data_IF_539474220924
#
_entry.id   IF_539474220924
#
_cell.length_a   1.000
_cell.length_b   1.000
_cell.length_c   1.000
_cell.angle_alpha   90.00
_cell.angle_beta   90.00
_cell.angle_gamma   90.00
#
_symmetry.space_group_name_H-M   'P 1'
#
loop_
_entity.id
_entity.type
_entity.pdbx_description
1 polymer ?
#
# COMPACT_ATOMS: atom_id res chain seq x y z
N UNK A 1 8.87 40.02 -8.67
CA UNK A 1 8.59 39.15 -8.52
C UNK A 1 9.10 38.34 -7.15
N UNK A 2 8.32 37.86 -6.87
CA UNK A 2 9.13 37.19 -5.24
C UNK A 2 10.11 36.22 -5.59
N UNK A 3 11.12 36.38 -5.17
CA UNK A 3 12.60 35.45 -5.05
C UNK A 3 12.26 34.17 -4.15
N UNK A 4 11.45 33.93 -3.34
CA UNK A 4 11.10 33.28 -3.10
C UNK A 4 9.43 32.83 -2.29
N UNK A 5 9.31 31.55 -2.38
CA UNK A 5 7.57 31.37 -1.32
C UNK A 5 7.81 31.19 -0.08
N UNK A 6 7.08 32.16 0.10
CA UNK A 6 6.61 32.24 1.80
C UNK A 6 5.80 31.11 2.54
N UNK A 7 6.42 30.17 2.99
CA UNK A 7 5.93 29.02 4.17
C UNK A 7 5.88 29.46 5.21
N UNK A 8 3.74 29.53 4.91
CA UNK A 8 3.33 30.05 6.25
C UNK A 8 3.36 28.93 7.12
N UNK A 9 3.32 28.00 6.89
CA UNK A 9 3.30 26.71 8.36
C UNK A 9 4.92 26.87 9.05
N UNK A 10 6.04 27.63 8.01
CA UNK A 10 7.56 26.79 8.43
C UNK A 10 7.91 28.07 9.24
N UNK A 11 7.12 29.49 8.47
CA UNK A 11 7.75 30.89 8.76
C UNK A 11 9.06 31.23 8.11
N UNK A 12 9.19 30.20 7.14
CA UNK A 12 10.64 30.49 6.40
C UNK A 12 10.43 30.46 4.37
N UNK A 13 11.64 31.08 3.69
CA UNK A 13 11.48 30.93 2.54
C UNK A 13 11.75 29.76 2.07
N UNK A 14 10.71 28.96 1.21
CA UNK A 14 11.25 27.54 0.63
C UNK A 14 11.89 27.75 -1.25
N UNK A 15 12.84 27.38 -1.37
CA UNK A 15 13.58 27.54 -2.75
C UNK A 15 12.19 26.57 -3.86
N UNK A 16 12.20 27.46 -4.75
CA UNK A 16 11.02 27.39 -5.90
C UNK A 16 12.09 26.88 -7.32
N UNK A 17 11.51 25.65 -7.88
CA UNK A 17 12.15 25.55 -8.79
C UNK A 17 11.14 24.77 -10.12
N UNK A 18 11.58 25.28 -11.32
CA UNK A 18 10.51 25.05 -12.46
C UNK A 18 10.79 23.60 -13.16
N UNK A 19 10.10 22.76 -13.37
CA UNK A 19 10.24 21.49 -14.04
C UNK A 19 10.51 21.92 -15.18
N UNK A 20 11.11 21.65 -16.03
CA UNK A 20 11.93 21.97 -17.37
C UNK A 20 11.39 20.96 -18.51
N UNK A 21 12.22 19.73 -18.06
CA UNK A 21 12.14 18.42 -18.64
C UNK A 21 11.80 16.91 -17.93
N UNK A 22 11.13 16.09 -18.21
CA UNK A 22 10.40 15.00 -17.48
C UNK A 22 10.89 13.61 -18.55
N UNK A 23 11.38 13.08 -18.11
CA UNK A 23 12.12 11.93 -18.68
C UNK A 23 11.56 10.66 -18.19
N UNK A 24 10.78 9.66 -17.98
CA UNK A 24 10.54 9.04 -17.03
C UNK A 24 10.21 9.13 -15.70
N UNK A 25 10.98 8.81 -15.10
CA UNK A 25 11.54 9.09 -13.39
C UNK A 25 12.16 9.81 -13.04
N UNK A 26 13.11 10.72 -14.22
CA UNK A 26 14.09 11.56 -13.89
C UNK A 26 13.13 12.81 -14.61
N UNK A 27 13.91 13.90 -13.88
CA UNK A 27 12.82 15.09 -13.69
C UNK A 27 14.28 15.93 -13.97
N UNK A 28 14.42 17.46 -15.00
CA UNK A 28 15.27 18.30 -14.45
C UNK A 28 14.20 19.28 -14.56
N UNK A 29 14.81 19.76 -13.27
CA UNK A 29 14.33 21.36 -13.00
C UNK A 29 15.15 22.46 -12.51
N UNK A 30 14.53 23.61 -12.60
CA UNK A 30 15.50 24.94 -12.36
C UNK A 30 14.70 25.74 -11.24
N UNK A 31 16.01 26.10 -10.85
CA UNK A 31 16.14 27.37 -9.54
C UNK A 31 15.72 28.76 -10.27
N UNK A 32 14.18 29.19 -9.78
CA UNK A 32 13.69 30.53 -9.65
C UNK A 32 13.74 31.55 -8.85
N UNK A 33 13.61 30.70 -7.31
CA UNK A 33 13.88 31.70 -6.31
C UNK A 33 14.07 30.70 -5.46
N UNK A 34 14.84 31.75 -4.05
CA UNK A 34 15.95 31.18 -3.30
C UNK A 34 17.34 30.48 -3.68
N UNK A 35 17.80 31.00 -4.09
CA UNK A 35 18.96 31.02 -4.26
C UNK A 35 19.79 29.76 -3.41
N UNK A 36 20.40 28.83 -3.63
CA UNK A 36 21.32 27.28 -2.73
C UNK A 36 21.28 28.38 -1.58
N UNK A 37 20.46 28.10 -0.62
CA UNK A 37 20.78 28.30 1.05
C UNK A 37 21.75 27.88 1.46
N UNK A 38 23.25 27.91 0.85
CA UNK A 38 24.45 27.71 1.53
C UNK A 38 24.67 29.10 2.44
N UNK A 39 23.53 29.22 3.24
CA UNK A 39 23.47 30.71 4.13
C UNK A 39 23.89 29.96 5.44
N UNK A 40 25.15 30.34 6.19
CA UNK A 40 25.36 29.67 7.76
C UNK A 40 24.46 30.65 8.45
N UNK A 41 23.64 31.21 8.10
CA UNK A 41 22.54 31.93 9.23
C UNK A 41 21.63 30.72 9.22
N UNK A 42 21.20 29.58 8.78
CA UNK A 42 20.26 28.25 9.38
C UNK A 42 21.11 28.23 10.76
N UNK A 43 21.80 27.65 10.99
CA UNK A 43 22.51 27.98 12.69
C UNK A 43 22.35 29.02 13.40
N UNK A 44 22.06 29.91 13.12
CA UNK A 44 22.07 31.29 14.10
C UNK A 44 20.81 31.35 14.98
N UNK A 45 19.71 30.39 14.30
CA UNK A 45 18.51 30.49 14.97
C UNK A 45 18.32 29.23 16.32
N UNK A 46 19.23 28.38 16.29
CA UNK A 46 18.88 27.42 17.40
C UNK A 46 19.61 28.30 18.26
N UNK A 47 18.72 28.16 19.96
CA UNK A 47 18.97 28.99 21.29
C UNK A 47 20.41 28.34 21.75
N UNK A 48 21.06 29.14 22.33
CA UNK A 48 22.60 28.71 22.37
C UNK A 48 22.38 27.66 23.26
N UNK A 49 22.86 26.21 23.31
CA UNK A 49 23.39 25.06 23.90
C UNK A 49 24.98 25.93 24.07
N UNK A 50 25.00 26.49 25.52
CA UNK A 50 26.35 26.53 26.05
C UNK A 50 26.52 24.81 26.03
N UNK A 51 27.84 24.87 25.13
CA UNK A 51 28.49 23.51 25.87
C UNK A 51 29.22 22.86 24.84
N UNK A 52 28.99 22.85 23.81
CA UNK A 52 29.31 22.38 22.22
C UNK A 52 30.59 22.78 21.58
N UNK A 53 31.93 22.02 21.82
CA UNK A 53 33.10 22.59 21.62
C UNK A 53 33.21 22.69 20.43
N UNK A 54 33.46 23.44 19.04
CA UNK A 54 33.23 23.48 17.86
C UNK A 54 34.41 22.27 17.09
N UNK A 55 33.61 21.42 16.31
CA UNK A 55 34.47 19.90 15.60
C UNK A 55 35.53 20.90 15.12
N UNK A 56 37.12 21.01 15.03
CA UNK A 56 37.80 21.66 14.33
C UNK A 56 37.80 20.51 13.15
N UNK A 57 37.25 21.51 11.62
CA UNK A 57 37.06 20.42 10.05
C UNK A 57 38.55 20.87 10.19
N UNK A 58 39.42 19.78 9.89
CA UNK A 58 40.82 20.16 8.87
C UNK A 58 40.54 20.32 7.57
N UNK A 59 41.25 21.45 6.71
CA UNK A 59 41.42 21.62 5.19
C UNK A 59 41.32 20.28 4.26
N UNK A 60 42.15 19.30 4.76
CA UNK A 60 42.18 17.91 3.73
C UNK A 60 40.89 17.66 4.17
N UNK A 61 39.99 17.34 5.01
CA UNK A 61 38.77 16.58 5.09
C UNK A 61 37.56 17.67 4.11
N UNK A 62 37.70 18.54 3.86
CA UNK A 62 36.70 19.50 2.94
C UNK A 62 37.51 18.72 1.28
N UNK A 63 38.17 18.22 0.69
CA UNK A 63 38.44 17.96 -0.67
C UNK A 63 37.61 17.12 -1.25
N UNK A 64 37.46 15.75 -0.56
CA UNK A 64 36.90 14.48 -0.98
C UNK A 64 35.37 13.90 -0.71
N UNK A 65 34.95 14.77 0.24
CA UNK A 65 33.45 14.94 0.40
C UNK A 65 32.50 15.52 0.52
N UNK A 66 32.76 16.87 -0.32
CA UNK A 66 31.99 17.97 -0.84
C UNK A 66 30.75 17.75 -2.23
N UNK A 67 31.49 17.21 -2.92
CA UNK A 67 30.42 16.77 -4.07
C UNK A 67 28.91 15.99 -4.31
N UNK A 68 28.56 15.88 -3.00
CA UNK A 68 26.77 15.02 -3.11
C UNK A 68 26.11 15.39 -2.21
N UNK A 69 26.26 16.31 -0.89
CA UNK A 69 25.50 16.26 0.36
C UNK A 69 25.03 18.18 0.45
N UNK A 70 23.79 17.76 -0.47
CA UNK A 70 23.59 20.02 0.18
C UNK A 70 23.47 19.91 1.16
N UNK A 71 24.20 20.93 1.54
CA UNK A 71 24.52 21.43 3.04
C UNK A 71 22.88 22.10 3.23
N UNK A 72 22.36 21.38 4.30
CA UNK A 72 21.34 21.85 4.52
C UNK A 72 19.98 22.13 3.81
N UNK A 73 20.20 21.84 2.70
CA UNK A 73 18.58 22.30 1.62
C UNK A 73 18.00 20.96 1.56
N UNK A 74 17.21 21.46 1.17
CA UNK A 74 16.09 20.72 0.86
C UNK A 74 16.27 18.90 -0.27
N UNK A 75 15.87 18.00 0.01
CA UNK A 75 16.16 16.83 -0.46
C UNK A 75 15.36 16.64 -1.33
N UNK A 76 13.97 16.97 -1.28
CA UNK A 76 12.99 17.01 -2.46
C UNK A 76 12.42 18.50 -2.46
N UNK A 77 11.11 17.53 -3.52
CA UNK A 77 10.62 19.06 -4.00
C UNK A 77 8.88 18.34 -3.87
N UNK A 78 7.90 18.93 -3.31
CA UNK A 78 6.63 18.75 -3.73
C UNK A 78 6.13 19.13 -4.85
N UNK A 79 5.33 18.67 -6.01
CA UNK A 79 4.65 19.06 -7.31
C UNK A 79 3.72 20.25 -7.14
N UNK A 80 3.71 21.35 -7.65
CA UNK A 80 2.48 21.84 -7.83
C UNK A 80 2.07 22.09 -9.63
N UNK A 81 1.16 22.32 -9.78
CA UNK A 81 0.60 22.79 -11.56
C UNK A 81 -0.08 24.13 -10.98
N UNK A 82 0.05 25.15 -12.08
CA UNK A 82 0.10 26.52 -11.87
C UNK A 82 -0.96 26.29 -13.54
N UNK A 83 -1.93 27.08 -13.34
CA UNK A 83 -2.83 27.80 -14.55
C UNK A 83 -2.41 29.01 -14.79
N UNK A 84 -2.60 29.29 -15.71
CA UNK A 84 -2.03 30.91 -16.46
C UNK A 84 -3.52 31.47 -17.35
N UNK A 85 -3.73 32.27 -17.20
CA UNK A 85 -4.56 32.78 -18.10
C UNK A 85 -3.60 33.24 -19.46
N UNK A 86 -4.46 33.39 -20.60
CA UNK A 86 -3.24 34.00 -21.58
C UNK A 86 -2.21 35.17 -21.49
N UNK A 87 -2.44 36.00 -20.92
CA UNK A 87 -1.95 37.23 -20.69
C UNK A 87 -0.26 36.75 -19.68
N UNK A 88 -0.63 34.83 -18.93
CA UNK A 88 0.46 34.72 -18.08
C UNK A 88 0.36 35.04 -16.48
N UNK A 89 -0.68 35.50 -16.34
CA UNK A 89 -1.77 35.79 -14.97
C UNK A 89 -1.43 34.63 -14.45
N UNK A 90 -1.48 34.09 -12.98
CA UNK A 90 -2.07 33.08 -12.42
C UNK A 90 -3.79 32.93 -12.39
N UNK A 91 -4.39 31.88 -13.10
CA UNK A 91 -5.21 32.35 -13.14
C UNK A 91 -6.15 31.72 -11.07
N UNK A 92 -6.90 32.42 -11.31
CA UNK A 92 -7.66 32.08 -9.80
C UNK A 92 -7.98 30.84 -9.22
N UNK A 93 -7.23 30.19 -8.19
CA UNK A 93 -7.50 28.70 -8.13
C UNK A 93 -6.77 28.33 -8.83
N UNK A 94 -5.59 28.85 -9.69
CA UNK A 94 -5.06 27.58 -10.83
C UNK A 94 -4.61 26.76 -10.17
N UNK A 95 -3.57 26.87 -8.78
CA UNK A 95 -3.22 26.26 -7.70
C UNK A 95 -3.18 24.75 -7.43
N UNK A 96 -2.89 24.03 -8.11
CA UNK A 96 -2.96 22.53 -7.71
C UNK A 96 -1.66 22.22 -7.46
N UNK A 97 -1.80 21.44 -5.81
CA UNK A 97 -0.82 20.62 -5.32
C UNK A 97 -0.80 18.77 -6.30
N UNK A 98 0.03 18.20 -6.59
CA UNK A 98 0.20 17.01 -6.89
C UNK A 98 0.31 16.72 -5.57
N UNK A 99 -0.42 15.76 -4.88
CA UNK A 99 -0.84 14.73 -3.46
C UNK A 99 0.29 13.39 -3.83
N UNK A 100 1.21 13.17 -2.85
CA UNK A 100 1.98 11.84 -3.03
C UNK A 100 2.79 12.15 -4.24
N UNK A 101 3.51 12.77 -4.43
CA UNK A 101 5.09 13.11 -6.16
C UNK A 101 5.61 13.99 -5.59
N UNK A 102 6.75 13.48 -5.25
CA UNK A 102 7.70 14.84 -4.86
C UNK A 102 8.85 13.76 -5.92
N UNK A 103 9.47 15.01 -5.72
CA UNK A 103 10.95 15.11 -6.47
C UNK A 103 12.66 15.12 -5.87
N UNK A 104 12.73 13.78 -5.60
CA UNK A 104 14.12 13.37 -5.29
C UNK A 104 15.16 14.04 -5.41
N UNK A 105 16.03 15.29 -4.94
CA UNK A 105 17.39 15.38 -5.77
C UNK A 105 18.34 14.62 -5.93
N UNK A 106 19.10 14.10 -6.69
CA UNK A 106 19.97 13.69 -6.95
C UNK A 106 21.15 14.12 -7.36
N UNK A 107 21.34 15.53 -8.24
CA UNK A 107 22.46 16.23 -8.70
C UNK A 107 21.96 17.82 -8.80
N UNK A 108 22.85 18.40 -8.33
CA UNK A 108 22.83 19.92 -8.81
C UNK A 108 23.91 20.80 -9.01
N UNK A 109 23.84 21.52 -10.16
CA UNK A 109 24.71 22.22 -11.32
C UNK A 109 23.94 23.79 -11.06
N UNK A 110 24.58 24.53 -10.14
CA UNK A 110 24.12 26.18 -10.14
C UNK A 110 23.07 26.36 -10.19
N UNK A 111 21.87 26.32 -10.72
CA UNK A 111 20.55 26.35 -10.84
C UNK A 111 19.78 25.36 -11.19
N UNK A 112 20.66 24.80 -12.06
CA UNK A 112 19.59 23.44 -12.63
C UNK A 112 19.92 22.17 -11.74
N UNK A 113 18.67 21.15 -11.29
CA UNK A 113 18.84 20.32 -10.78
C UNK A 113 18.22 19.24 -11.02
N UNK A 114 18.83 18.07 -11.42
CA UNK A 114 18.63 16.71 -11.30
C UNK A 114 17.81 16.15 -10.35
N UNK A 115 16.41 15.66 -11.07
CA UNK A 115 15.42 14.94 -9.13
C UNK A 115 15.32 13.30 -9.99
N UNK A 116 14.92 12.52 -9.01
CA UNK A 116 14.06 11.38 -9.43
C UNK A 116 12.66 11.36 -8.84
N UNK A 117 11.79 10.96 -9.55
CA UNK A 117 10.08 11.38 -9.39
C UNK A 117 10.00 10.22 -8.70
N UNK A 118 9.16 10.62 -7.56
CA UNK A 118 8.40 9.39 -6.68
C UNK A 118 6.78 9.85 -6.86
N UNK A 119 6.32 8.66 -7.22
CA UNK A 119 4.99 9.00 -6.91
C UNK A 119 4.05 8.24 -6.75
N UNK A 120 2.89 8.01 -6.08
CA UNK A 120 1.86 7.01 -5.78
C UNK A 120 1.48 6.69 -7.10
N UNK A 121 1.09 7.72 -8.53
CA UNK A 121 0.12 7.63 -9.73
C UNK A 121 1.33 7.03 -10.77
N UNK A 122 0.55 6.33 -11.32
CA UNK A 122 1.09 5.95 -12.67
C UNK A 122 1.24 7.01 -13.53
N UNK A 123 0.76 8.27 -13.57
CA UNK A 123 1.73 8.99 -14.57
C UNK A 123 0.95 10.77 -14.02
N UNK A 124 1.67 11.21 -13.82
CA UNK A 124 1.62 12.37 -13.00
C UNK A 124 1.85 13.62 -13.42
N UNK A 125 2.58 13.25 -14.61
CA UNK A 125 2.92 14.88 -15.01
C UNK A 125 2.90 14.39 -16.42
N UNK A 126 1.90 15.40 -16.98
CA UNK A 126 1.55 15.44 -18.69
C UNK A 126 3.12 15.54 -19.31
N UNK A 127 3.67 14.72 -20.32
CA UNK A 127 5.02 14.55 -20.94
C UNK A 127 5.08 15.95 -21.62
N UNK A 128 4.20 17.07 -22.03
CA UNK A 128 4.29 18.19 -22.66
C UNK A 128 3.64 19.28 -21.96
N UNK A 129 4.63 20.37 -21.14
CA UNK A 129 4.27 21.21 -20.81
C UNK A 129 3.43 22.15 -21.51
N UNK A 130 2.35 22.74 -21.30
CA UNK A 130 0.83 23.78 -22.28
C UNK A 130 1.49 24.64 -22.07
N UNK A 131 1.88 25.77 -22.84
CA UNK A 131 2.02 27.29 -22.80
C UNK A 131 1.17 27.97 -21.11
N UNK A 132 0.35 27.31 -20.81
CA UNK A 132 -0.87 27.65 -19.62
C UNK A 132 -0.94 26.72 -18.41
N UNK A 133 0.15 25.60 -18.79
CA UNK A 133 0.26 24.66 -17.32
C UNK A 133 1.99 24.96 -17.23
N UNK A 134 1.83 25.21 -16.05
CA UNK A 134 4.08 25.75 -15.53
C UNK A 134 3.38 24.61 -14.22
N UNK A 135 4.62 23.69 -14.18
CA UNK A 135 4.82 22.83 -13.85
C UNK A 135 6.30 23.68 -12.54
N UNK A 136 5.61 23.33 -11.20
CA UNK A 136 6.41 24.00 -10.42
C UNK A 136 6.92 23.13 -9.27
N UNK A 137 7.96 22.83 -8.28
CA UNK A 137 8.20 22.58 -7.87
C UNK A 137 8.97 23.32 -6.13
N UNK A 138 8.17 23.26 -5.15
CA UNK A 138 8.63 23.75 -4.00
C UNK A 138 9.47 22.73 -3.07
N UNK A 139 10.48 23.50 -2.54
CA UNK A 139 11.20 22.27 -1.36
C UNK A 139 10.65 22.07 0.01
N UNK A 140 10.25 20.96 -0.21
CA UNK A 140 9.99 20.29 0.88
C UNK A 140 11.07 20.20 2.07
N UNK A 141 10.81 20.71 3.40
CA UNK A 141 11.77 20.45 4.64
C UNK A 141 11.08 20.35 5.89
N UNK A 142 12.08 19.27 6.35
CA UNK A 142 11.26 18.51 7.45
C UNK A 142 11.68 19.37 8.51
N UNK A 143 10.65 19.93 9.46
CA UNK A 143 10.62 20.83 10.97
C UNK A 143 10.10 20.09 11.78
N UNK A 144 9.92 19.09 11.99
CA UNK A 144 9.05 18.44 13.19
C UNK A 144 9.37 17.15 13.49
N UNK A 145 9.59 16.61 14.27
CA UNK A 145 10.60 15.36 15.13
C UNK A 145 9.50 13.94 14.68
N UNK A 146 8.08 14.38 14.13
CA UNK A 146 7.35 13.12 13.75
C UNK A 146 6.12 14.02 12.65
N UNK A 147 5.68 13.04 11.74
CA UNK A 147 4.50 13.50 10.89
C UNK A 147 3.27 12.43 11.37
N UNK A 148 2.14 13.38 11.79
CA UNK A 148 0.77 12.62 11.86
C UNK A 148 0.03 12.09 10.43
N UNK A 149 0.09 11.00 9.80
CA UNK A 149 -0.97 10.16 9.02
C UNK A 149 -1.71 10.23 8.71
N UNK A 150 -3.02 10.30 8.44
CA UNK A 150 -4.63 9.68 8.60
C UNK A 150 -5.07 9.66 7.36
N UNK A 151 -5.84 7.91 7.42
CA UNK A 151 -6.37 7.77 6.62
C UNK A 151 -7.51 7.48 6.79
N UNK A 152 -7.96 8.04 5.38
CA UNK A 152 -9.42 7.89 4.81
C UNK A 152 -10.25 7.02 4.05
N UNK A 153 -11.56 6.64 4.15
CA UNK A 153 -11.91 6.18 3.21
C UNK A 153 -12.32 7.03 2.19
N UNK A 154 -12.04 6.86 0.46
CA UNK A 154 -12.26 7.24 -0.70
C UNK A 154 -13.44 7.55 -0.71
N UNK A 155 -14.29 6.61 -0.69
CA UNK A 155 -15.81 6.95 -0.39
C UNK A 155 -16.46 7.77 0.36
N UNK A 156 -16.24 7.52 1.59
CA UNK A 156 -17.20 8.44 2.42
C UNK A 156 -16.43 9.06 3.85
N UNK A 157 -15.34 8.56 3.16
CA UNK A 157 -14.41 10.14 4.37
C UNK A 157 -14.27 9.47 5.86
N UNK A 158 -14.89 8.26 6.18
CA UNK A 158 -14.84 7.54 7.43
C UNK A 158 -13.03 7.04 7.37
N UNK A 159 -12.99 7.19 8.42
CA UNK A 159 -11.58 6.44 9.44
C UNK A 159 -11.07 5.21 9.20
N UNK A 160 -10.11 5.06 8.34
CA UNK A 160 -9.23 3.62 8.14
C UNK A 160 -8.76 3.03 9.50
N UNK A 161 -9.43 1.96 10.27
CA UNK A 161 -9.67 1.64 11.19
C UNK A 161 -8.25 0.35 11.35
N UNK A 162 -7.02 -0.44 11.82
CA UNK A 162 -6.37 -1.21 11.81
C UNK A 162 -5.89 -1.61 10.07
N UNK A 163 -5.67 -0.52 9.53
CA UNK A 163 -4.67 -0.78 9.08
C UNK A 163 -2.96 -0.47 8.90
N UNK A 164 -2.09 -1.20 8.10
CA UNK A 164 -0.49 -1.76 8.59
C UNK A 164 0.13 -0.56 7.63
N UNK A 165 1.16 -0.07 8.65
CA UNK A 165 1.83 0.87 7.58
C UNK A 165 3.08 0.03 7.87
N UNK A 166 4.23 0.56 6.53
CA UNK A 166 5.61 -0.11 6.59
C UNK A 166 6.43 0.52 5.64
N UNK A 167 7.42 1.47 6.41
CA UNK A 167 8.35 2.27 5.86
C UNK A 167 9.23 0.86 4.74
N UNK A 168 9.60 1.42 3.77
CA UNK A 168 10.49 0.42 2.91
C UNK A 168 12.21 1.38 2.93
N UNK A 169 12.91 0.41 3.45
CA UNK A 169 14.55 1.05 3.11
C UNK A 169 14.95 1.77 1.61
N UNK A 170 15.44 2.82 1.72
CA UNK A 170 16.28 3.32 0.73
C UNK A 170 16.93 2.09 -0.02
N UNK A 171 16.71 1.87 -1.20
CA UNK A 171 17.44 1.00 -1.95
C UNK A 171 18.75 2.30 -2.82
N UNK A 172 20.10 1.59 -1.45
CA UNK A 172 21.41 1.99 -2.21
C UNK A 172 21.65 1.45 -3.47
N UNK A 173 21.53 2.50 -4.49
CA UNK A 173 22.35 1.90 -5.79
C UNK A 173 20.52 1.43 -6.96
N UNK A 174 20.59 2.23 -7.28
CA UNK A 174 20.03 1.83 -8.46
C UNK A 174 19.97 0.91 -9.27
N UNK A 175 19.09 0.20 -8.69
CA UNK A 175 17.92 -1.16 -9.55
C UNK A 175 16.82 -0.85 -9.72
N UNK A 176 16.37 -0.66 -10.78
CA UNK A 176 14.44 -0.80 -10.75
C UNK A 176 13.59 -1.56 -9.77
N UNK A 177 12.76 -0.33 -9.02
CA UNK A 177 11.45 -1.20 -9.02
C UNK A 177 10.99 -0.87 -9.96
N UNK A 178 11.42 -1.61 -11.17
CA UNK A 178 10.07 -1.58 -12.27
C UNK A 178 9.26 -3.06 -12.29
N UNK A 179 8.14 -2.87 -12.19
CA UNK A 179 7.60 -4.35 -12.29
C UNK A 179 6.26 -4.33 -11.87
N UNK A 180 5.39 -4.52 -11.64
CA UNK A 180 3.98 -4.58 -10.94
C UNK A 180 4.01 -6.14 -10.72
N UNK A 181 4.95 -6.65 -9.92
CA UNK A 181 4.58 -8.65 -9.63
C UNK A 181 2.77 -8.57 -8.93
N UNK A 182 2.32 -9.46 -9.49
CA UNK A 182 1.32 -9.79 -9.01
C UNK A 182 1.11 -10.29 -7.72
N UNK A 183 0.30 -10.44 -6.66
CA UNK A 183 0.11 -11.23 -5.74
C UNK A 183 1.18 -12.64 -5.97
N UNK A 184 2.32 -12.86 -5.77
CA UNK A 184 3.17 -13.59 -5.46
C UNK A 184 2.72 -14.34 -4.16
N UNK A 185 2.53 -15.38 -3.62
CA UNK A 185 2.22 -16.60 -2.50
C UNK A 185 3.69 -16.15 -2.48
N UNK A 186 4.24 -16.36 -1.00
CA UNK A 186 5.15 -16.22 -0.13
C UNK A 186 5.37 -18.04 0.02
N UNK A 187 6.31 -18.18 -0.86
CA UNK A 187 6.85 -19.60 -0.39
C UNK A 187 7.84 -20.03 0.40
N UNK A 188 6.81 -20.98 1.44
CA UNK A 188 7.58 -21.45 2.94
C UNK A 188 8.64 -22.29 2.21
N UNK A 189 10.04 -21.66 2.12
CA UNK A 189 10.69 -22.70 2.04
C UNK A 189 12.53 -22.38 2.29
N UNK A 190 12.77 -23.14 3.53
CA UNK A 190 13.82 -22.92 4.51
C UNK A 190 15.02 -23.33 3.36
N UNK A 191 16.18 -22.45 2.95
CA UNK A 191 16.51 -22.47 1.55
C UNK A 191 17.85 -21.59 1.49
N UNK A 192 18.86 -20.96 1.93
CA UNK A 192 19.29 -19.83 2.04
C UNK A 192 20.14 -19.61 0.70
N UNK A 193 19.89 -18.74 0.26
CA UNK A 193 20.35 -17.49 -0.63
C UNK A 193 19.85 -16.13 0.35
N UNK A 194 21.58 -15.93 0.94
CA UNK A 194 21.33 -14.21 1.10
C UNK A 194 21.13 -13.20 0.32
N UNK A 195 20.15 -13.18 -0.59
CA UNK A 195 20.15 -11.88 -1.58
C UNK A 195 19.79 -10.97 -0.69
N UNK A 196 19.23 -9.59 -0.13
CA UNK A 196 19.58 -8.93 0.48
C UNK A 196 17.98 -8.01 0.51
N UNK A 197 17.13 -8.87 0.36
CA UNK A 197 15.11 -8.12 0.16
C UNK A 197 15.58 -7.09 1.39
N UNK A 198 15.13 -5.44 1.18
CA UNK A 198 15.09 -4.72 1.84
C UNK A 198 14.47 -4.58 2.83
N UNK A 199 14.92 -4.88 4.19
CA UNK A 199 13.97 -4.92 5.43
C UNK A 199 12.55 -3.95 5.26
N UNK A 200 11.63 -4.89 5.07
CA UNK A 200 10.85 -3.56 5.63
C UNK A 200 10.37 -2.95 7.14
N UNK A 201 10.42 -2.06 7.66
CA UNK A 201 10.34 -1.79 8.82
C UNK A 201 8.81 -1.30 9.30
N UNK A 202 8.50 -1.94 10.10
CA UNK A 202 6.72 -1.86 10.43
C UNK A 202 6.79 -0.46 11.19
N UNK A 203 6.06 0.16 10.83
CA UNK A 203 5.85 1.86 11.71
C UNK A 203 4.72 1.33 13.04
N UNK A 204 3.04 0.77 12.62
CA UNK A 204 2.68 0.74 13.39
C UNK A 204 1.18 0.50 12.72
N UNK A 205 -0.15 0.48 13.28
CA UNK A 205 -1.58 0.35 12.90
C UNK A 205 -2.10 1.75 13.10
N UNK A 206 -3.02 2.10 12.24
CA UNK A 206 -3.74 2.84 12.05
C UNK A 206 -5.08 2.86 13.54
N UNK A 207 -5.00 3.94 14.40
CA UNK A 207 -6.14 4.21 15.29
C UNK A 207 -7.63 4.28 14.81
N UNK A 208 -8.21 4.14 15.93
CA UNK A 208 -10.02 4.46 15.57
C UNK A 208 -9.75 5.60 15.15
N UNK A 209 -9.25 6.41 14.78
CA UNK A 209 -9.23 7.84 14.22
C UNK A 209 -8.90 7.75 12.59
N UNK A 210 -8.28 6.78 12.49
CA UNK A 210 -7.54 6.81 11.06
C UNK A 210 -6.24 7.20 11.46
N UNK A 211 -5.31 7.19 12.08
CA UNK A 211 -4.36 7.85 12.80
C UNK A 211 -2.93 7.07 12.74
N UNK A 212 -1.53 7.52 12.38
CA UNK A 212 -0.58 6.43 12.24
C UNK A 212 0.60 8.14 12.90
N UNK A 213 1.64 7.81 13.54
CA UNK A 213 2.25 8.68 14.55
C UNK A 213 3.87 7.94 13.41
N UNK A 214 4.26 9.10 12.26
CA UNK A 214 5.80 8.54 11.81
C UNK A 214 7.03 9.17 12.38
N UNK A 215 7.50 8.85 12.58
CA UNK A 215 9.14 9.16 13.10
C UNK A 215 9.65 9.89 12.15
N UNK A 216 10.26 11.31 12.45
CA UNK A 216 10.80 12.10 12.01
C UNK A 216 11.89 11.57 10.70
N UNK A 217 12.27 11.97 10.06
CA UNK A 217 13.65 11.75 8.79
C UNK A 217 14.49 13.31 8.74
N UNK A 218 15.50 12.26 8.47
CA UNK A 218 16.80 13.43 8.07
C UNK A 218 16.44 14.12 6.43
N UNK A 219 15.10 14.50 6.11
CA UNK A 219 14.58 15.19 4.91
C UNK A 219 15.05 14.54 3.97
N UNK A 220 15.10 13.00 3.65
CA UNK A 220 14.51 11.96 2.49
C UNK A 220 13.59 11.88 2.10
N UNK A 221 13.45 11.36 1.05
CA UNK A 221 11.90 10.93 0.43
C UNK A 221 12.15 9.28 1.05
N UNK A 222 11.17 8.95 2.00
CA UNK A 222 10.85 7.75 2.20
C UNK A 222 9.39 7.31 1.59
N UNK A 223 9.26 5.66 1.31
CA UNK A 223 8.45 5.00 0.68
C UNK A 223 7.52 4.24 1.82
N UNK A 224 6.73 5.18 2.50
CA UNK A 224 5.31 4.65 2.73
C UNK A 224 4.51 3.19 2.15
N UNK A 225 4.18 2.02 2.72
CA UNK A 225 3.56 0.64 2.09
C UNK A 225 2.53 0.90 3.22
N UNK A 226 1.22 1.04 2.68
CA UNK A 226 0.31 0.64 3.43
C UNK A 226 -0.65 -0.16 2.81
N UNK A 227 -0.88 -1.18 4.44
CA UNK A 227 -1.42 -2.79 4.11
C UNK A 227 -2.58 -2.97 4.80
N UNK A 228 -3.55 -3.90 3.96
CA UNK A 228 -4.70 -4.00 5.17
C UNK A 228 -4.53 -6.22 5.10
N UNK A 229 -4.16 -6.54 6.37
CA UNK A 229 -3.94 -7.88 5.69
C UNK A 229 -3.11 -8.08 5.34
N UNK A 230 -3.10 -8.97 3.99
CA UNK A 230 -2.03 -9.32 2.95
C UNK A 230 -1.95 -8.04 1.91
N UNK A 231 -3.00 -7.63 1.68
CA UNK A 231 -3.08 -6.39 0.55
C UNK A 231 -2.31 -5.38 0.53
N UNK A 232 -1.37 -5.37 -0.54
CA UNK A 232 -1.05 -3.61 -0.89
C UNK A 232 -1.73 -3.07 -1.08
N UNK A 233 -2.32 -1.79 -0.33
CA UNK A 233 -3.12 -0.67 -1.25
C UNK A 233 -2.78 0.43 -1.52
N UNK A 234 -1.54 1.09 -1.34
CA UNK A 234 -0.59 2.13 -1.66
C UNK A 234 0.82 1.75 -1.18
N UNK A 235 1.39 3.04 -2.28
CA UNK A 235 3.00 3.04 -1.99
C UNK A 235 2.75 4.80 -2.08
N UNK A 236 3.18 5.09 -1.33
CA UNK A 236 3.05 6.82 -0.79
C UNK A 236 4.62 7.17 -0.77
N UNK A 237 5.36 8.12 -1.45
CA UNK A 237 6.09 8.97 -1.08
C UNK A 237 5.86 10.35 -0.13
N UNK A 238 6.72 10.08 0.90
CA UNK A 238 7.30 10.58 1.93
C UNK A 238 8.44 11.82 1.90
N UNK A 239 8.57 12.52 2.63
CA UNK A 239 9.28 13.39 3.27
C UNK A 239 8.88 13.31 4.58
N UNK A 240 9.80 12.53 5.85
CA UNK A 240 9.02 12.28 7.55
C UNK A 240 9.40 13.69 7.85
N UNK A 241 8.91 14.20 8.89
CA UNK A 241 8.70 15.19 9.73
C UNK A 241 8.29 16.85 8.44
N UNK A 242 7.75 16.16 7.63
CA UNK A 242 6.93 17.71 7.26
C UNK A 242 5.66 17.97 8.55
N UNK A 243 5.54 19.38 8.42
CA UNK A 243 4.51 20.17 9.35
C UNK A 243 3.06 19.88 9.01
N UNK A 244 2.20 19.35 10.07
CA UNK A 244 0.74 19.15 9.71
C UNK A 244 0.49 17.80 9.54
N UNK A 245 -0.81 17.47 9.73
CA UNK A 245 -1.14 16.00 9.31
C UNK A 245 -1.49 15.73 7.87
N UNK A 246 -0.80 14.86 7.72
CA UNK A 246 -1.00 14.24 6.00
C UNK A 246 -2.17 13.27 5.48
N UNK A 247 -3.29 13.90 4.89
CA UNK A 247 -4.37 12.79 4.65
C UNK A 247 -4.12 12.02 3.46
N UNK A 248 -4.71 11.38 3.29
CA UNK A 248 -4.41 9.86 2.75
C UNK A 248 -5.83 9.19 2.30
N UNK A 249 -6.43 9.88 1.03
CA UNK A 249 -7.96 9.21 0.54
C UNK A 249 -7.48 7.48 0.26
N UNK A 250 -7.76 6.68 0.73
CA UNK A 250 -8.02 4.98 0.07
C UNK A 250 -9.35 4.63 -0.36
N UNK A 251 -9.24 3.02 -1.03
CA UNK A 251 -10.87 2.32 -1.15
C UNK A 251 -10.37 1.79 0.25
N UNK A 252 -11.71 1.96 1.05
CA UNK A 252 -11.90 0.87 1.97
C UNK A 252 -11.95 -0.79 1.41
N UNK A 253 -11.08 -1.39 1.92
CA UNK A 253 -10.76 -2.97 2.09
C UNK A 253 -11.36 -3.66 3.26
N UNK A 254 -12.14 -2.87 4.44
CA UNK A 254 -12.90 -3.62 5.04
C UNK A 254 -14.19 -5.09 4.78
N UNK A 255 -14.88 -4.45 3.22
CA UNK A 255 -15.89 -5.43 2.60
C UNK A 255 -14.40 -6.69 1.78
N UNK A 256 -13.28 -6.39 1.77
CA UNK A 256 -12.61 -7.72 1.66
C UNK A 256 -12.09 -8.73 2.13
N UNK A 257 -12.03 -7.78 3.09
CA UNK A 257 -11.35 -8.82 4.31
C UNK A 257 -12.79 -9.86 4.96
N UNK A 258 -13.70 -9.59 4.92
CA UNK A 258 -15.13 -9.71 5.44
C UNK A 258 -15.38 -11.43 4.26
N UNK A 259 -15.03 -10.85 2.80
CA UNK A 259 -15.23 -11.62 1.33
C UNK A 259 -14.35 -12.86 2.14
N UNK A 260 -13.21 -12.41 1.96
CA UNK A 260 -12.13 -13.46 2.35
C UNK A 260 -12.22 -14.57 3.24
N UNK A 261 -12.73 -13.61 5.01
CA UNK A 261 -13.26 -14.34 5.74
C UNK A 261 -14.33 -15.56 5.49
N UNK A 262 -15.25 -14.82 5.39
CA UNK A 262 -16.58 -15.94 4.68
C UNK A 262 -16.18 -17.32 3.37
N UNK A 263 -15.42 -16.51 2.54
CA UNK A 263 -14.60 -17.72 1.79
C UNK A 263 -13.94 -18.40 2.34
N UNK A 264 -13.17 -18.27 3.19
CA UNK A 264 -12.01 -19.32 3.73
C UNK A 264 -12.86 -20.04 5.13
N UNK A 265 -14.17 -19.99 5.82
CA UNK A 265 -14.94 -20.93 6.14
C UNK A 265 -15.86 -21.14 5.32
N UNK A 266 -16.14 -21.25 4.92
CA UNK A 266 -17.24 -22.03 3.41
C UNK A 266 -16.16 -22.79 2.89
N UNK A 267 -14.92 -22.79 2.49
CA UNK A 267 -13.74 -23.90 2.39
C UNK A 267 -13.26 -24.91 3.57
N UNK A 268 -13.12 -24.27 4.63
CA UNK A 268 -13.03 -25.34 5.86
C UNK A 268 -13.68 -26.16 5.79
N UNK A 269 -15.27 -25.34 5.78
CA UNK A 269 -16.96 -26.40 6.10
C UNK A 269 -16.87 -27.31 5.34
N UNK A 270 -16.43 -27.11 3.85
CA UNK A 270 -16.22 -27.97 2.69
C UNK A 270 -15.22 -29.39 3.20
N UNK A 271 -14.24 -28.96 3.25
CA UNK A 271 -13.34 -30.13 3.89
C UNK A 271 -14.02 -30.96 5.12
N UNK A 272 -14.33 -30.08 6.03
CA UNK A 272 -15.09 -31.08 7.51
C UNK A 272 -15.78 -31.54 6.90
N UNK A 273 -16.76 -31.44 5.71
CA UNK A 273 -17.76 -32.42 5.64
C UNK A 273 -17.42 -33.40 4.76
N UNK A 274 -16.65 -33.63 3.85
CA UNK A 274 -15.94 -34.46 3.04
C UNK A 274 -15.06 -35.46 4.05
N UNK A 275 -14.31 -34.96 4.81
CA UNK A 275 -14.01 -35.83 6.14
C UNK A 275 -15.03 -36.58 6.65
N UNK A 276 -15.94 -35.81 7.22
CA UNK A 276 -17.24 -36.37 7.85
C UNK A 276 -17.85 -37.58 7.08
N UNK A 277 -17.92 -37.00 5.77
CA UNK A 277 -18.88 -38.12 5.24
C UNK A 277 -17.96 -39.16 4.69
N UNK A 278 -16.77 -39.24 4.47
CA UNK A 278 -15.18 -40.48 4.50
C UNK A 278 -15.77 -41.41 5.60
N UNK A 279 -15.65 -40.41 6.82
CA UNK A 279 -15.72 -41.54 8.12
C UNK A 279 -17.12 -42.32 8.31
N UNK A 280 -18.32 -41.63 7.90
CA UNK A 280 -19.08 -42.29 7.99
C UNK A 280 -19.46 -43.08 6.86
N UNK A 281 -19.22 -42.84 5.83
CA UNK A 281 -19.59 -44.31 4.78
C UNK A 281 -18.64 -45.28 5.36
N UNK A 282 -17.31 -45.47 6.06
CA UNK A 282 -16.51 -46.44 6.22
C UNK A 282 -16.87 -46.73 7.38
N UNK A 283 -18.29 -46.17 7.95
CA UNK A 283 -18.38 -47.32 9.57
C UNK A 283 -19.52 -47.72 8.91
N UNK A 284 -20.52 -46.88 7.95
CA UNK A 284 -21.90 -47.83 7.49
C UNK A 284 -21.25 -49.02 6.56
N UNK A 285 -20.49 -48.92 5.34
CA UNK A 285 -19.77 -50.68 5.57
C UNK A 285 -19.54 -51.38 6.33
N UNK A 286 -18.35 -50.63 7.65
CA UNK A 286 -18.62 -51.71 8.57
C UNK A 286 -20.24 -52.71 9.14
N UNK A 287 -20.54 -51.79 9.58
CA UNK A 287 -22.12 -52.18 9.87
C UNK A 287 -23.08 -53.37 9.30
N UNK A 288 -22.78 -52.86 7.61
CA UNK A 288 -23.45 -53.72 6.66
C UNK A 288 -22.10 -55.51 6.70
N UNK A 289 -20.86 -55.04 7.17
CA UNK A 289 -20.14 -56.41 7.22
C UNK A 289 -20.84 -57.11 8.15
N UNK A 290 -20.62 -56.41 9.63
CA UNK A 290 -21.39 -56.75 10.37
C UNK A 290 -22.82 -57.53 10.64
N UNK A 291 -23.20 -57.28 9.78
CA UNK A 291 -25.00 -58.16 9.58
C UNK A 291 -25.58 -56.97 10.66
N UNK A 292 -25.82 -55.92 10.91
CA UNK A 292 -26.34 -54.81 11.44
C UNK A 292 -26.99 -53.51 10.46
N UNK A 293 -27.98 -54.07 9.77
CA UNK A 293 -28.67 -53.23 8.62
C UNK A 293 -29.46 -51.91 9.53
N UNK A 294 -30.04 -51.96 10.20
CA UNK A 294 -31.05 -50.85 11.09
C UNK A 294 -29.95 -50.01 11.30
N UNK A 295 -28.72 -50.51 12.10
CA UNK A 295 -28.01 -49.40 12.48
C UNK A 295 -27.62 -48.91 10.94
N UNK A 296 -27.02 -49.28 10.59
CA UNK A 296 -26.73 -48.89 9.05
C UNK A 296 -27.89 -48.01 8.72
N UNK A 297 -28.92 -48.34 8.55
CA UNK A 297 -29.91 -47.10 8.34
C UNK A 297 -29.94 -46.26 8.60
N UNK A 298 -29.77 -46.13 9.84
CA UNK A 298 -29.78 -44.62 10.74
C UNK A 298 -28.86 -43.90 10.18
N UNK A 299 -27.59 -44.80 10.19
CA UNK A 299 -26.54 -43.87 9.98
C UNK A 299 -26.31 -43.01 8.50
N UNK A 300 -27.22 -43.95 7.31
CA UNK A 300 -27.07 -43.28 6.12
C UNK A 300 -28.35 -42.16 6.05
N UNK A 301 -29.22 -42.19 6.93
CA UNK A 301 -30.48 -41.09 7.38
C UNK A 301 -29.40 -39.80 7.62
N UNK A 302 -28.69 -39.95 8.76
CA UNK A 302 -27.84 -38.79 9.15
C UNK A 302 -26.80 -38.41 8.32
N UNK A 303 -26.40 -39.43 7.08
CA UNK A 303 -25.65 -38.87 5.94
C UNK A 303 -26.04 -38.09 5.14
N UNK A 304 -27.84 -38.42 4.66
CA UNK A 304 -28.60 -38.06 3.74
C UNK A 304 -28.90 -35.80 4.31
N UNK A 305 -28.97 -36.41 5.67
CA UNK A 305 -28.86 -34.72 6.67
C UNK A 305 -27.98 -33.93 6.47
N UNK A 306 -26.75 -34.19 6.14
CA UNK A 306 -25.61 -33.60 5.71
C UNK A 306 -25.67 -32.65 4.82
N UNK A 307 -25.19 -31.19 4.73
CA UNK A 307 -25.03 -30.27 4.03
C UNK A 307 -24.69 -30.48 3.09
N UNK A 308 -25.24 -30.28 1.11
CA UNK A 308 -24.81 -30.94 -0.10
C UNK A 308 -23.80 -29.88 -0.01
N UNK A 309 -23.49 -30.11 -1.56
CA UNK A 309 -22.81 -28.46 -2.26
C UNK A 309 -23.91 -27.72 -2.52
N UNK A 310 -25.01 -27.61 -3.22
CA UNK A 310 -25.96 -27.20 -3.49
C UNK A 310 -26.38 -26.07 -2.00
N UNK A 311 -25.76 -26.68 -0.62
CA UNK A 311 -25.92 -25.96 0.49
C UNK A 311 -25.13 -24.76 0.54
N UNK A 312 -24.06 -25.13 0.53
CA UNK A 312 -22.55 -24.46 0.86
C UNK A 312 -22.72 -23.40 -0.58
N UNK A 313 -23.20 -24.10 -1.71
CA UNK A 313 -23.15 -22.91 -2.90
C UNK A 313 -24.30 -21.69 -2.49
N UNK A 314 -25.45 -22.15 -1.83
CA UNK A 314 -26.78 -21.34 -1.67
C UNK A 314 -25.63 -20.35 -0.56
N UNK A 315 -25.39 -21.07 0.41
CA UNK A 315 -24.49 -20.08 1.26
C UNK A 315 -23.59 -18.99 0.76
N UNK A 316 -22.59 -19.53 -0.41
CA UNK A 316 -22.03 -18.39 -0.55
C UNK A 316 -22.55 -17.72 -1.59
N UNK A 317 -23.23 -17.92 -2.06
CA UNK A 317 -24.07 -16.38 -3.19
C UNK A 317 -25.01 -15.83 -1.86
N UNK A 318 -25.43 -16.01 -1.35
CA UNK A 318 -25.71 -15.56 0.08
C UNK A 318 -25.21 -14.22 0.53
N UNK A 319 -24.03 -14.69 1.28
CA UNK A 319 -22.53 -14.05 1.63
C UNK A 319 -22.17 -13.00 0.09
N UNK A 320 -22.30 -13.31 -1.06
CA UNK A 320 -21.55 -11.99 -2.26
C UNK A 320 -22.74 -11.53 -2.54
N UNK A 321 -24.08 -11.55 -1.91
CA UNK A 321 -25.06 -10.82 -2.33
C UNK A 321 -24.86 -9.73 -0.88
N UNK A 322 -24.67 -10.12 -0.07
CA UNK A 322 -24.80 -8.98 1.21
C UNK A 322 -23.32 -8.32 1.34
N UNK A 323 -22.46 -8.50 0.71
CA UNK A 323 -20.93 -8.05 0.77
C UNK A 323 -20.50 -7.08 -0.47
N UNK A 324 -20.49 -5.73 -0.45
CA UNK A 324 -20.54 -5.29 -1.51
C UNK A 324 -19.59 -3.68 -1.20
N UNK A 325 -18.86 -3.58 -2.14
CA UNK A 325 -17.81 -2.16 -2.18
C UNK A 325 -18.60 -1.33 -3.38
N UNK A 326 -18.51 0.44 -2.54
CA UNK A 326 -18.95 1.23 -3.25
C UNK A 326 -17.33 1.65 -4.43
N UNK A 327 -16.39 0.94 -4.02
CA UNK A 327 -15.09 0.86 -4.97
C UNK A 327 -14.59 -0.40 -5.81
N UNK A 328 -14.95 -0.04 -7.06
CA UNK A 328 -14.44 -0.73 -8.13
C UNK A 328 -13.97 -1.85 -8.17
N UNK A 329 -12.51 -1.57 -7.82
CA UNK A 329 -11.27 -2.07 -8.06
C UNK A 329 -11.90 -2.89 -6.36
N UNK A 330 -12.17 -2.64 -5.29
CA UNK A 330 -12.12 -3.82 -4.25
C UNK A 330 -13.63 -4.62 -4.88
N UNK A 331 -14.74 -4.19 -5.19
CA UNK A 331 -15.69 -5.23 -5.99
C UNK A 331 -15.13 -6.29 -6.76
N UNK A 332 -14.24 -5.83 -7.77
CA UNK A 332 -14.05 -6.89 -8.83
C UNK A 332 -13.07 -7.67 -8.21
N UNK A 333 -12.59 -7.53 -6.96
CA UNK A 333 -11.40 -8.46 -6.12
C UNK A 333 -12.30 -9.39 -5.02
N UNK A 334 -13.36 -8.75 -4.38
CA UNK A 334 -14.54 -9.33 -3.65
C UNK A 334 -14.93 -10.79 -4.57
N UNK A 335 -15.54 -10.33 -5.84
CA UNK A 335 -16.12 -10.96 -6.65
C UNK A 335 -14.86 -12.03 -7.46
N UNK A 336 -14.00 -11.77 -7.60
CA UNK A 336 -12.82 -12.93 -7.70
C UNK A 336 -12.86 -14.01 -6.48
N UNK A 337 -12.70 -13.55 -5.61
CA UNK A 337 -12.46 -14.44 -4.12
C UNK A 337 -13.73 -15.36 -4.52
N UNK A 338 -14.91 -14.71 -4.64
CA UNK A 338 -16.44 -15.57 -4.20
C UNK A 338 -16.46 -17.01 -5.56
N UNK A 339 -16.01 -16.25 -6.78
CA UNK A 339 -15.57 -17.31 -7.85
C UNK A 339 -15.12 -18.04 -7.77
N UNK A 340 -13.38 -17.72 -7.31
CA UNK A 340 -11.92 -18.38 -7.42
C UNK A 340 -12.95 -20.12 -5.82
N UNK A 341 -13.70 -19.35 -5.22
CA UNK A 341 -14.49 -20.35 -3.79
C UNK A 341 -15.50 -21.33 -4.16
N UNK A 342 -16.21 -20.74 -5.17
CA UNK A 342 -17.24 -21.50 -5.96
C UNK A 342 -16.51 -22.53 -7.17
N UNK A 343 -15.39 -22.19 -7.48
CA UNK A 343 -14.48 -23.25 -8.57
C UNK A 343 -14.08 -24.41 -7.53
N UNK A 344 -13.54 -24.18 -6.34
CA UNK A 344 -13.13 -24.94 -5.51
C UNK A 344 -14.14 -25.57 -4.40
N UNK A 345 -14.98 -25.56 -4.73
CA UNK A 345 -16.58 -26.21 -4.34
C UNK A 345 -16.81 -27.15 -5.33
N UNK A 346 -16.76 -26.98 -6.56
CA UNK A 346 -16.91 -27.44 -7.49
C UNK A 346 -16.03 -28.98 -7.43
N UNK A 347 -14.82 -28.76 -7.21
CA UNK A 347 -13.99 -29.72 -7.49
C UNK A 347 -14.05 -30.81 -6.10
N UNK A 348 -14.75 -30.49 -5.25
CA UNK A 348 -14.91 -31.32 -3.61
C UNK A 348 -15.64 -32.00 -3.95
N UNK A 349 -15.70 -33.65 -3.47
CA UNK A 349 -16.09 -34.63 -3.75
C UNK A 349 -17.32 -34.68 -2.85
N UNK A 350 -18.29 -33.62 -2.61
CA UNK A 350 -19.21 -33.54 -1.71
C UNK A 350 -20.95 -34.27 -2.52
N UNK A 351 -20.66 -34.60 -3.47
CA UNK A 351 -21.96 -35.67 -4.19
C UNK A 351 -22.77 -36.00 -3.52
N UNK A 352 -24.12 -36.29 -3.46
CA UNK A 352 -25.29 -37.17 -3.51
C UNK A 352 -24.86 -38.69 -3.73
N UNK A 353 -24.00 -39.00 -4.67
CA UNK A 353 -23.68 -40.11 -5.67
C UNK A 353 -23.13 -40.90 -4.40
N UNK A 354 -22.34 -40.91 -3.33
CA UNK A 354 -21.77 -41.82 -2.35
C UNK A 354 -23.21 -42.51 -1.71
N UNK A 355 -23.63 -40.77 -1.17
CA UNK A 355 -25.20 -41.79 -0.49
C UNK A 355 -26.14 -42.78 -1.68
N UNK A 356 -26.32 -42.54 -3.17
CA UNK A 356 -26.98 -43.69 -3.65
C UNK A 356 -26.49 -44.53 -3.39
N UNK A 357 -24.73 -44.88 -3.68
CA UNK A 357 -24.44 -45.78 -3.91
C UNK A 357 -24.38 -46.63 -2.01
N UNK A 358 -24.14 -45.86 -1.45
CA UNK A 358 -24.43 -46.64 0.00
C UNK A 358 -25.48 -47.17 0.40
N UNK A 359 -27.07 -46.98 -0.31
CA UNK A 359 -28.05 -47.04 -0.50
C UNK A 359 -28.37 -48.45 -1.25
N UNK A 360 -27.49 -48.35 -2.25
CA UNK A 360 -27.57 -49.51 -3.08
C UNK A 360 -26.92 -50.58 -2.57
N UNK A 361 -25.74 -50.29 -1.86
CA UNK A 361 -24.91 -51.14 -1.15
C UNK A 361 -26.15 -52.55 0.20
N UNK A 362 -26.78 -51.63 0.73
CA UNK A 362 -27.51 -52.06 1.65
C UNK A 362 -28.81 -52.62 1.33
N UNK A 363 -29.26 -51.96 -0.26
CA UNK A 363 -30.15 -52.87 -0.66
C UNK A 363 -30.01 -54.56 -1.39
N UNK A 364 -28.66 -54.41 -1.62
CA UNK A 364 -28.00 -56.00 -2.49
C UNK A 364 -27.96 -56.60 -1.52
N UNK A 365 -28.74 -57.53 -1.76
CA UNK A 365 -28.96 -59.27 -1.06
C UNK A 365 -27.40 -59.91 -0.48
N UNK A 366 -27.25 -59.63 0.28
CA UNK A 366 -26.05 -60.54 0.73
C UNK A 366 -24.99 -60.94 0.10
N UNK A 367 -24.05 -60.94 -0.83
CA UNK A 367 -23.29 -62.16 -1.44
C UNK A 367 -22.50 -62.79 -0.64
#
# INVERSE_FOLDING_TARGET
>A
LPLAVWDALVGSFAPLARVERVDGQEVTARLRSGGLWTSPLATRWMPDVQGASEPQITEEQMGQEVTNRWPGGAAAFSLVLRRNQRDGRPEAGGIQPLAWTLLEVQQHEGALVRCRLHSAFRSVLPPRGSARLERLALAVQPVESSTTLILRSSGDGKPLVGYELYLAPRAEGGTEAGEVVGPQEVPDKTGSQEGSQPRLVRLGVTDERGRVVLPGGQGNVALLLVRHGQQLLARLPLVPGQSGPLEVALPDDDPRLIAQALSQSIIVRSLDLVALREVLAARFRALVRAGQPEEARQLLESLRRLPSRSDLSRDLERFRQQISSPDRLTQARIDRLFAETQKVLLQRPLSEELVLELARELAAPGR
#
